data_IF_780679518975
#
_entry.id   IF_780679518975
#
_cell.length_a   1.000
_cell.length_b   1.000
_cell.length_c   1.000
_cell.angle_alpha   90.00
_cell.angle_beta   90.00
_cell.angle_gamma   90.00
#
_symmetry.space_group_name_H-M   'P 1'
#
loop_
_entity.id
_entity.type
_entity.pdbx_description
1 polymer ?
#
# COMPACT_ATOMS: atom_id res chain seq x y z
N UNK A 1 6.75 0.04 27.77
CA UNK A 1 8.07 0.70 26.63
C UNK A 1 7.75 1.93 26.31
N UNK A 2 8.72 2.63 26.30
CA UNK A 2 9.06 4.21 26.73
C UNK A 2 9.50 4.49 25.76
N UNK A 3 8.95 5.22 24.62
CA UNK A 3 9.59 5.93 23.49
C UNK A 3 10.77 7.23 23.76
N UNK A 4 11.62 7.77 24.13
CA UNK A 4 12.01 8.81 23.59
C UNK A 4 12.82 9.03 22.63
N UNK A 5 12.69 10.60 21.98
CA UNK A 5 13.07 11.72 21.19
C UNK A 5 14.61 11.78 21.70
N UNK A 6 15.55 11.19 21.18
CA UNK A 6 16.79 11.78 21.35
C UNK A 6 17.79 12.95 20.47
N UNK A 7 17.37 13.69 19.77
CA UNK A 7 17.83 14.59 18.87
C UNK A 7 17.65 14.37 17.20
N UNK A 8 17.62 15.40 16.81
CA UNK A 8 18.08 15.49 15.20
C UNK A 8 19.64 15.96 14.68
N UNK A 9 20.24 15.05 13.95
CA UNK A 9 21.31 15.13 13.60
C UNK A 9 22.14 15.69 11.76
N UNK A 10 22.41 16.44 11.76
CA UNK A 10 22.84 17.06 9.89
C UNK A 10 23.45 15.65 9.52
N UNK A 11 23.38 14.94 8.70
CA UNK A 11 24.50 14.60 7.95
C UNK A 11 25.00 15.40 6.40
N UNK A 12 25.92 15.21 6.12
CA UNK A 12 26.37 15.81 4.75
C UNK A 12 26.47 14.48 3.26
N UNK A 13 26.12 13.43 4.02
CA UNK A 13 25.92 12.51 3.01
C UNK A 13 25.15 11.35 3.82
N UNK A 14 24.23 9.95 2.84
CA UNK A 14 23.43 9.14 3.24
C UNK A 14 24.43 7.35 3.19
N UNK A 15 25.77 8.05 3.01
CA UNK A 15 26.61 6.52 2.79
C UNK A 15 26.41 6.15 4.64
N UNK A 16 26.50 4.76 4.68
CA UNK A 16 26.44 3.68 5.60
C UNK A 16 27.56 4.23 7.04
N UNK A 17 28.72 4.91 6.69
CA UNK A 17 29.44 5.36 7.41
C UNK A 17 29.35 6.53 7.82
N UNK A 18 28.90 7.48 7.03
CA UNK A 18 28.61 8.84 7.50
C UNK A 18 26.94 8.81 8.59
N UNK A 19 26.24 7.57 8.08
CA UNK A 19 24.79 7.70 9.44
C UNK A 19 25.64 7.12 10.86
N UNK A 20 26.68 6.01 10.45
CA UNK A 20 27.12 5.89 11.73
C UNK A 20 27.71 6.38 12.52
N UNK A 21 28.60 7.63 12.06
CA UNK A 21 29.54 8.81 12.56
C UNK A 21 28.28 9.37 13.08
N UNK A 22 27.42 9.81 13.08
CA UNK A 22 26.41 10.85 13.05
C UNK A 22 25.63 10.03 14.33
N UNK A 23 25.10 9.04 14.26
CA UNK A 23 24.69 7.92 15.47
C UNK A 23 25.65 7.82 16.54
N UNK A 24 26.93 7.72 16.66
CA UNK A 24 27.98 7.80 17.70
C UNK A 24 28.12 8.50 18.41
N UNK A 25 27.85 9.91 17.62
CA UNK A 25 28.25 11.30 18.25
C UNK A 25 26.80 11.59 18.82
N UNK A 26 26.00 11.11 18.34
CA UNK A 26 24.29 11.96 19.31
C UNK A 26 24.30 10.85 20.51
N UNK A 27 25.18 9.36 19.94
CA UNK A 27 24.59 8.65 21.42
C UNK A 27 25.71 8.90 22.51
N UNK A 28 26.77 9.16 21.91
CA UNK A 28 28.00 9.61 23.09
C UNK A 28 27.42 11.13 23.54
N UNK A 29 26.86 12.42 23.22
CA UNK A 29 26.17 13.34 23.97
C UNK A 29 25.22 13.03 24.39
N UNK A 30 25.02 12.05 24.43
CA UNK A 30 23.97 11.52 25.88
C UNK A 30 24.41 10.49 26.72
N UNK A 31 25.88 10.33 26.64
CA UNK A 31 26.74 9.61 27.59
C UNK A 31 25.78 8.09 27.36
N UNK A 32 25.50 7.31 25.98
CA UNK A 32 25.24 6.12 25.57
C UNK A 32 26.22 5.89 24.39
N UNK A 33 26.30 4.32 24.07
CA UNK A 33 27.25 3.86 23.36
C UNK A 33 26.51 3.14 22.68
N UNK A 34 27.24 2.72 21.48
CA UNK A 34 26.32 1.46 20.76
C UNK A 34 26.92 0.04 21.47
N UNK A 35 27.60 -0.25 21.82
CA UNK A 35 27.46 -1.53 22.93
C UNK A 35 26.86 -1.57 23.95
N UNK A 36 25.81 -0.65 23.83
CA UNK A 36 24.31 -0.80 25.22
C UNK A 36 23.09 -0.74 24.16
N UNK A 37 23.25 -1.19 22.55
CA UNK A 37 21.54 -0.99 22.27
C UNK A 37 21.68 -2.91 21.96
N UNK A 38 20.60 -2.96 22.28
CA UNK A 38 19.98 -4.36 21.70
C UNK A 38 19.09 -4.34 20.84
N UNK A 39 18.83 -3.46 19.79
CA UNK A 39 18.14 -3.65 18.35
C UNK A 39 18.17 -2.49 17.90
N UNK A 40 18.30 -2.82 16.49
CA UNK A 40 18.23 -1.04 15.27
C UNK A 40 16.88 -1.35 14.74
N UNK A 41 16.07 -0.78 14.15
CA UNK A 41 14.83 -0.48 13.68
C UNK A 41 15.52 0.65 12.73
N UNK A 42 15.48 0.40 11.18
CA UNK A 42 14.99 0.99 10.01
C UNK A 42 14.22 0.62 8.86
N UNK A 43 14.45 1.26 7.54
CA UNK A 43 14.39 0.65 6.15
C UNK A 43 14.77 0.05 5.94
N UNK A 44 14.98 -0.31 4.27
CA UNK A 44 15.57 -1.20 3.47
C UNK A 44 16.14 -1.24 2.86
N UNK A 45 16.51 0.43 2.71
CA UNK A 45 17.63 1.21 2.15
C UNK A 45 18.97 0.51 1.45
N UNK A 46 19.11 0.58 1.00
CA UNK A 46 20.63 -0.31 0.47
C UNK A 46 22.12 -0.30 1.10
N UNK A 47 22.19 1.59 1.63
CA UNK A 47 22.88 1.77 2.63
C UNK A 47 22.43 1.78 4.25
N UNK A 48 21.50 1.58 4.26
CA UNK A 48 20.99 0.54 5.58
C UNK A 48 21.14 -0.49 5.84
N UNK A 49 20.66 -1.56 4.95
CA UNK A 49 20.59 -2.94 5.25
C UNK A 49 21.80 -3.65 4.62
N UNK A 50 22.41 -3.05 3.53
CA UNK A 50 23.54 -4.07 2.77
C UNK A 50 24.27 -5.02 4.02
N UNK A 51 24.32 -5.89 3.36
CA UNK A 51 24.79 -7.22 3.55
C UNK A 51 26.50 -6.63 4.42
N UNK A 52 27.21 -6.32 3.47
CA UNK A 52 28.70 -6.21 3.87
C UNK A 52 28.83 -4.96 4.22
N UNK A 53 28.33 -3.55 3.71
CA UNK A 53 28.71 -2.60 4.41
C UNK A 53 27.67 -1.52 4.89
N UNK A 54 26.22 -1.96 4.38
CA UNK A 54 25.61 -1.39 5.34
C UNK A 54 25.28 -0.68 6.84
N UNK A 55 24.69 0.27 6.87
CA UNK A 55 24.83 0.65 8.53
C UNK A 55 23.88 -0.64 9.75
N UNK A 56 23.60 -1.70 9.36
CA UNK A 56 23.02 -2.84 9.90
C UNK A 56 23.98 -3.33 10.36
N UNK A 57 25.34 -3.66 9.02
CA UNK A 57 26.30 -4.52 9.65
C UNK A 57 27.61 -3.97 10.37
N UNK A 58 27.17 -2.58 10.02
CA UNK A 58 28.68 -1.82 10.45
C UNK A 58 28.24 -1.74 12.51
N UNK A 59 26.77 -1.66 12.72
CA UNK A 59 26.61 -1.78 13.92
C UNK A 59 26.72 -3.07 14.82
N UNK A 60 26.26 -4.36 13.71
CA UNK A 60 26.37 -5.62 14.29
C UNK A 60 27.76 -6.17 14.12
N UNK A 61 28.55 -5.31 13.18
CA UNK A 61 30.25 -5.69 13.85
C UNK A 61 31.05 -5.25 14.82
N UNK A 62 30.67 -4.10 15.73
CA UNK A 62 30.72 -3.59 16.72
C UNK A 62 29.93 -4.16 17.78
N UNK A 63 29.05 -4.36 17.52
CA UNK A 63 27.43 -4.75 19.10
C UNK A 63 26.75 -5.92 18.23
N UNK A 64 27.01 -6.92 18.31
CA UNK A 64 26.28 -8.38 17.45
C UNK A 64 25.09 -8.58 17.97
N UNK A 65 24.59 -7.72 19.67
CA UNK A 65 23.30 -8.04 20.21
C UNK A 65 22.56 -6.61 19.83
N UNK A 66 23.05 -5.83 19.26
CA UNK A 66 22.11 -4.99 18.96
C UNK A 66 21.40 -5.41 17.74
N UNK A 67 20.21 -6.60 17.61
CA UNK A 67 19.38 -7.09 16.47
C UNK A 67 18.69 -6.10 15.41
N UNK A 68 18.76 -6.33 13.96
CA UNK A 68 17.63 -5.81 13.25
C UNK A 68 16.35 -5.93 12.92
N UNK A 69 15.89 -5.08 13.16
CA UNK A 69 13.74 -5.26 12.75
C UNK A 69 14.20 -4.39 11.44
N UNK A 70 13.47 -4.89 10.70
CA UNK A 70 13.30 -4.11 9.31
C UNK A 70 12.11 -3.64 9.72
N UNK A 71 11.38 -2.05 9.44
CA UNK A 71 10.41 -1.53 9.49
C UNK A 71 9.36 -2.13 8.84
N UNK A 72 8.25 -2.36 9.74
CA UNK A 72 6.95 -2.86 9.57
C UNK A 72 5.98 -2.14 8.33
N UNK A 73 5.91 -1.00 8.50
CA UNK A 73 5.02 -0.39 7.73
C UNK A 73 6.28 -0.15 6.04
N UNK A 74 7.42 0.03 6.38
CA UNK A 74 8.52 -0.24 4.99
C UNK A 74 8.09 -1.91 3.98
N UNK A 75 8.22 -2.27 5.04
CA UNK A 75 7.76 -4.00 4.69
C UNK A 75 6.46 -3.96 3.99
N UNK A 76 5.69 -3.21 4.91
CA UNK A 76 4.30 -3.43 4.01
C UNK A 76 3.67 -2.97 2.56
N UNK A 77 4.99 -1.31 2.49
CA UNK A 77 5.46 -0.36 1.67
C UNK A 77 5.54 -1.63 -0.13
N UNK A 78 6.63 -2.39 0.56
CA UNK A 78 7.57 -3.31 -0.61
C UNK A 78 6.50 -4.23 -1.39
N UNK A 79 5.18 -4.93 -0.09
CA UNK A 79 4.48 -6.04 -1.03
C UNK A 79 3.35 -5.56 -1.80
N UNK A 80 3.01 -4.32 -1.93
CA UNK A 80 2.30 -3.50 -2.49
C UNK A 80 3.35 -3.19 -3.99
N UNK A 81 4.09 -2.74 -3.77
CA UNK A 81 5.41 -2.19 -5.20
C UNK A 81 5.30 -3.46 -5.55
N UNK A 82 5.47 -4.43 -5.16
CA UNK A 82 6.15 -5.68 -5.92
C UNK A 82 4.80 -6.21 -6.41
N UNK A 83 3.49 -6.25 -6.29
CA UNK A 83 2.47 -6.49 -7.15
C UNK A 83 2.01 -5.57 -7.97
N UNK A 84 2.29 -4.50 -7.64
CA UNK A 84 2.30 -3.04 -8.74
C UNK A 84 3.40 -3.18 -9.87
N UNK A 85 4.41 -3.64 -9.87
CA UNK A 85 5.51 -4.20 -10.61
C UNK A 85 5.92 -5.16 -11.64
N UNK A 86 4.92 -6.51 -10.80
CA UNK A 86 4.80 -7.45 -11.41
C UNK A 86 3.84 -8.47 -12.17
N UNK A 87 2.59 -7.29 -12.03
CA UNK A 87 1.29 -8.00 -12.41
C UNK A 87 1.35 -6.73 -13.30
N UNK A 88 1.40 -7.42 -15.11
CA UNK A 88 0.84 -6.36 -15.94
C UNK A 88 -0.53 -4.88 -15.88
N UNK A 89 -1.60 -5.93 -15.34
CA UNK A 89 -2.26 -5.18 -15.40
C UNK A 89 -2.76 -4.24 -14.28
N UNK A 90 -1.88 -4.89 -13.01
CA UNK A 90 -1.79 -4.11 -12.32
C UNK A 90 -1.31 -2.53 -12.26
N UNK A 91 0.39 -2.89 -13.12
CA UNK A 91 1.53 -1.56 -13.41
C UNK A 91 0.36 -0.88 -14.62
N UNK A 92 0.01 -1.68 -15.82
CA UNK A 92 -0.91 -0.28 -16.45
C UNK A 92 -2.10 0.26 -15.97
N UNK A 93 -2.77 -0.14 -14.81
CA UNK A 93 -3.76 0.41 -14.10
C UNK A 93 -3.28 1.46 -13.62
N UNK A 94 -1.63 1.42 -12.68
CA UNK A 94 -1.61 2.59 -12.12
C UNK A 94 -0.81 3.65 -13.05
N UNK A 95 -0.46 3.65 -14.04
CA UNK A 95 0.30 4.28 -15.28
C UNK A 95 -0.46 4.76 -15.61
N UNK A 96 -2.06 4.26 -16.14
CA UNK A 96 -3.07 5.29 -16.61
C UNK A 96 -4.07 5.85 -15.16
N UNK A 97 -3.83 5.54 -14.15
CA UNK A 97 -4.58 6.37 -13.20
C UNK A 97 -3.56 7.88 -12.91
N UNK A 98 -2.35 7.52 -12.94
CA UNK A 98 -1.65 8.63 -13.40
C UNK A 98 -1.16 9.24 -14.32
N UNK A 99 -1.45 9.08 -15.55
CA UNK A 99 -1.55 9.88 -16.89
C UNK A 99 -3.19 10.55 -16.52
N UNK A 100 -4.87 10.17 -15.77
CA UNK A 100 -5.56 10.78 -15.90
C UNK A 100 -5.26 11.41 -14.88
N UNK A 101 -4.72 12.22 -13.39
CA UNK A 101 -4.44 12.61 -12.67
C UNK A 101 -3.76 13.73 -13.52
N UNK A 102 -2.75 14.04 -13.82
CA UNK A 102 -1.71 14.25 -14.51
C UNK A 102 -2.45 15.57 -15.47
N UNK A 103 -3.24 14.76 -16.37
CA UNK A 103 -4.05 15.26 -17.40
C UNK A 103 -5.32 16.09 -17.31
N UNK A 104 -6.15 15.57 -15.75
CA UNK A 104 -7.57 16.25 -15.55
C UNK A 104 -6.56 17.62 -14.43
N UNK A 105 -5.43 17.10 -13.52
CA UNK A 105 -4.69 18.06 -12.55
C UNK A 105 -3.76 19.46 -13.64
N UNK A 106 -3.68 19.23 -14.94
CA UNK A 106 -2.65 20.26 -15.91
C UNK A 106 -2.92 21.82 -15.79
N UNK A 107 -4.27 22.30 -15.16
CA UNK A 107 -4.05 23.62 -14.98
C UNK A 107 -5.13 23.94 -14.14
N UNK A 108 -5.15 24.74 -13.49
CA UNK A 108 -5.98 25.62 -12.61
C UNK A 108 -7.55 25.53 -13.25
N UNK A 109 -7.64 25.90 -14.12
CA UNK A 109 -8.71 25.53 -14.83
C UNK A 109 -9.48 24.45 -14.87
N UNK A 110 -9.07 23.42 -15.46
CA UNK A 110 -9.29 21.91 -15.52
C UNK A 110 -9.93 21.49 -14.07
N UNK A 111 -8.84 21.96 -13.10
CA UNK A 111 -9.33 21.41 -11.12
C UNK A 111 -10.06 22.16 -11.29
N UNK A 112 -10.79 23.05 -11.45
CA UNK A 112 -11.85 24.21 -11.16
C UNK A 112 -13.32 23.71 -11.84
N UNK A 113 -13.22 23.34 -13.49
CA UNK A 113 -14.11 22.17 -14.13
C UNK A 113 -14.18 20.63 -12.42
N UNK A 114 -13.24 20.23 -12.51
CA UNK A 114 -13.49 18.86 -11.70
C UNK A 114 -14.11 19.07 -10.35
N UNK A 115 -14.01 20.53 -9.67
CA UNK A 115 -14.59 21.36 -8.36
C UNK A 115 -16.00 21.41 -8.85
N UNK A 116 -16.46 22.09 -9.61
CA UNK A 116 -17.55 22.40 -10.09
C UNK A 116 -18.20 21.31 -10.39
N UNK A 117 -17.95 20.07 -11.30
CA UNK A 117 -18.97 19.17 -11.66
C UNK A 117 -18.87 18.09 -10.67
N UNK A 118 -17.95 17.90 -9.72
CA UNK A 118 -18.49 17.36 -8.41
C UNK A 118 -19.14 17.46 -7.54
N UNK A 119 -18.76 19.00 -7.15
CA UNK A 119 -20.07 19.67 -6.43
C UNK A 119 -21.20 19.70 -6.84
N UNK A 120 -21.45 19.57 -7.77
CA UNK A 120 -22.51 19.75 -8.28
C UNK A 120 -23.82 18.59 -8.14
N UNK A 121 -22.54 17.25 -8.59
CA UNK A 121 -23.46 15.92 -8.35
C UNK A 121 -23.25 15.79 -6.88
N UNK A 122 -22.67 16.12 -5.66
CA UNK A 122 -22.67 16.09 -4.14
C UNK A 122 -24.13 17.07 -4.10
N UNK A 123 -24.61 17.76 -4.26
CA UNK A 123 -25.60 18.90 -4.08
C UNK A 123 -27.23 17.81 -4.58
N UNK A 124 -27.05 17.38 -5.92
CA UNK A 124 -28.08 16.25 -6.59
C UNK A 124 -28.00 15.45 -5.77
N UNK A 125 -27.04 14.49 -5.37
CA UNK A 125 -27.51 13.60 -4.41
C UNK A 125 -27.57 13.54 -3.00
N UNK A 126 -27.65 15.29 -2.75
CA UNK A 126 -27.96 15.76 -1.65
C UNK A 126 -29.57 15.83 -1.30
N UNK A 127 -30.15 16.51 -2.96
CA UNK A 127 -31.42 16.74 -2.96
C UNK A 127 -32.74 15.42 -3.02
N UNK A 128 -31.16 14.27 -3.85
CA UNK A 128 -32.17 12.99 -4.00
C UNK A 128 -32.35 12.11 -2.86
N UNK A 129 -31.99 12.52 -2.01
CA UNK A 129 -31.67 11.44 0.08
C UNK A 129 -30.76 10.68 -0.31
N UNK A 130 -29.48 10.77 -1.52
CA UNK A 130 -28.70 9.24 -1.69
C UNK A 130 -27.55 9.42 -0.55
N UNK A 131 -27.51 10.90 -0.29
CA UNK A 131 -26.71 10.94 1.09
C UNK A 131 -26.83 11.82 2.03
N UNK A 132 -26.72 11.81 3.54
CA UNK A 132 -26.98 12.64 4.09
C UNK A 132 -26.06 13.77 4.55
N UNK A 133 -26.71 14.65 4.70
CA UNK A 133 -25.76 16.11 5.58
C UNK A 133 -25.51 15.77 6.58
N UNK A 134 -24.18 16.34 7.11
CA UNK A 134 -23.16 16.58 8.13
C UNK A 134 -22.45 17.45 8.29
N UNK A 135 -21.64 17.61 9.56
CA UNK A 135 -20.95 18.28 10.09
C UNK A 135 -19.11 17.79 9.58
N UNK A 136 -18.87 17.69 8.43
CA UNK A 136 -17.47 17.43 7.85
C UNK A 136 -17.54 15.98 7.22
N UNK A 137 -19.06 15.41 6.87
CA UNK A 137 -18.90 14.37 6.34
C UNK A 137 -18.86 14.65 4.59
N UNK A 138 -19.04 15.52 3.89
CA UNK A 138 -18.93 16.16 2.63
C UNK A 138 -17.80 17.34 2.35
N UNK A 139 -16.56 16.46 2.82
CA UNK A 139 -15.52 17.50 2.66
C UNK A 139 -15.07 17.62 1.04
N UNK A 140 -14.47 18.81 0.73
CA UNK A 140 -13.79 19.02 -0.80
C UNK A 140 -12.50 17.79 -0.84
N UNK A 141 -13.38 16.60 -1.90
CA UNK A 141 -12.29 15.78 -2.24
C UNK A 141 -11.21 16.25 -3.90
N UNK A 142 -10.41 16.50 -3.40
CA UNK A 142 -9.08 15.80 -4.31
C UNK A 142 -8.26 15.07 -5.27
N UNK A 143 -8.93 14.93 -6.14
CA UNK A 143 -7.71 14.12 -7.23
C UNK A 143 -6.18 14.37 -7.16
N UNK A 144 -5.38 13.43 -6.51
CA UNK A 144 -4.10 13.95 -6.44
C UNK A 144 -3.03 12.59 -6.85
N UNK A 145 -2.39 12.81 -7.28
CA UNK A 145 -1.28 11.81 -7.52
C UNK A 145 -0.35 11.43 -6.72
N UNK A 146 -0.67 10.21 -6.65
CA UNK A 146 0.08 9.28 -5.41
C UNK A 146 1.49 9.11 -5.22
N UNK A 147 2.27 9.26 -4.33
CA UNK A 147 4.02 9.52 -4.18
C UNK A 147 4.33 8.43 -4.58
N UNK A 148 5.32 8.20 -5.33
CA UNK A 148 6.28 6.84 -5.78
C UNK A 148 6.45 5.96 -4.22
N UNK A 149 6.98 6.92 -3.35
CA UNK A 149 7.60 6.07 -2.15
C UNK A 149 6.33 5.97 -1.10
N UNK A 150 5.10 6.36 -1.04
CA UNK A 150 3.95 6.28 0.32
C UNK A 150 2.88 5.30 -0.54
N UNK A 151 2.67 4.12 -0.27
CA UNK A 151 1.28 3.44 -1.07
C UNK A 151 0.31 3.56 -0.89
N UNK A 152 -0.15 4.22 0.58
CA UNK A 152 -1.19 4.32 1.28
C UNK A 152 -1.43 5.91 0.51
N UNK A 153 -0.77 6.44 0.03
CA UNK A 153 -1.66 7.99 -1.17
C UNK A 153 -2.26 7.07 -1.94
N UNK A 154 -1.97 5.94 -2.62
CA UNK A 154 -2.34 5.27 -3.81
C UNK A 154 -3.79 4.72 -3.77
N UNK A 155 -3.97 4.39 -2.45
CA UNK A 155 -5.56 4.02 -1.77
C UNK A 155 -6.30 5.11 -1.98
N UNK A 156 -5.50 6.04 -1.25
CA UNK A 156 -6.76 7.66 -1.77
C UNK A 156 -6.52 7.87 -3.07
N UNK A 157 -5.97 7.65 -3.98
CA UNK A 157 -5.72 7.70 -4.89
C UNK A 157 -7.32 7.14 -6.10
N UNK A 158 -7.08 5.75 -5.87
CA UNK A 158 -7.99 5.15 -6.22
C UNK A 158 -9.65 5.17 -6.04
N UNK A 159 -9.62 5.59 -4.73
CA UNK A 159 -10.60 5.85 -3.40
C UNK A 159 -11.16 6.85 -4.57
N UNK A 160 -10.55 7.98 -4.37
CA UNK A 160 -10.99 9.48 -4.95
C UNK A 160 -11.04 9.35 -6.70
N UNK A 161 -10.34 8.26 -7.44
CA UNK A 161 -10.85 7.86 -8.53
C UNK A 161 -12.18 7.13 -8.89
N UNK A 162 -12.78 6.12 -8.03
CA UNK A 162 -13.95 6.00 -8.16
C UNK A 162 -14.78 7.00 -7.74
N UNK A 163 -14.36 7.69 -6.90
CA UNK A 163 -16.10 8.43 -5.98
C UNK A 163 -16.04 9.85 -6.94
N UNK A 164 -14.80 10.21 -7.84
CA UNK A 164 -14.88 11.30 -8.96
C UNK A 164 -15.14 10.81 -10.33
N UNK A 165 -14.79 9.75 -10.11
CA UNK A 165 -15.24 9.14 -12.00
C UNK A 165 -16.13 9.85 -12.59
N UNK A 166 -17.48 10.26 -12.69
CA UNK A 166 -17.74 10.35 -13.27
C UNK A 166 -17.58 12.38 -13.62
N UNK A 167 -16.93 12.77 -12.71
CA UNK A 167 -16.76 13.98 -12.99
C UNK A 167 -15.37 13.99 -13.78
N UNK A 168 -14.65 12.74 -13.21
CA UNK A 168 -13.14 13.07 -14.25
C UNK A 168 -13.82 12.91 -15.28
N UNK A 169 -14.57 11.93 -15.83
CA UNK A 169 -15.24 11.44 -17.51
C UNK A 169 -15.48 12.77 -18.09
N UNK A 170 -16.08 13.81 -17.39
CA UNK A 170 -16.80 15.44 -18.01
C UNK A 170 -15.79 16.31 -17.98
N UNK A 171 -14.45 16.09 -17.40
CA UNK A 171 -13.30 16.66 -17.92
C UNK A 171 -12.43 16.20 -18.61
N UNK A 172 -12.31 15.40 -18.89
CA UNK A 172 -11.95 14.28 -19.85
C UNK A 172 -12.68 14.69 -21.46
N UNK A 173 -13.91 14.88 -21.64
CA UNK A 173 -14.55 15.34 -22.69
C UNK A 173 -14.73 16.94 -22.82
N UNK A 174 -14.41 17.28 -21.76
CA UNK A 174 -14.20 19.01 -22.34
C UNK A 174 -13.32 18.80 -22.66
N UNK A 175 -11.74 18.13 -22.32
CA UNK A 175 -10.75 18.50 -22.62
C UNK A 175 -10.92 17.76 -24.79
N UNK A 176 -11.15 17.17 -24.63
CA UNK A 176 -11.58 16.26 -26.56
C UNK A 176 -11.97 17.37 -27.14
N UNK A 177 -13.32 17.92 -26.46
CA UNK A 177 -13.78 18.97 -27.29
C UNK A 177 -12.96 20.16 -27.18
N UNK A 178 -12.90 21.05 -26.20
CA UNK A 178 -12.39 22.71 -26.38
C UNK A 178 -10.86 22.29 -25.99
N UNK A 179 -9.86 21.34 -26.40
CA UNK A 179 -8.41 20.74 -26.22
C UNK A 179 -7.72 21.87 -27.09
N UNK A 180 -6.64 22.65 -26.43
CA UNK A 180 -5.64 23.82 -27.03
C UNK A 180 -5.21 23.24 -28.21
N UNK A 181 -4.26 21.79 -28.61
CA UNK A 181 -3.99 21.07 -29.35
C UNK A 181 -4.55 19.64 -30.04
N UNK A 182 -4.33 19.23 -30.81
CA UNK A 182 -4.61 18.20 -31.13
C UNK A 182 -3.49 16.65 -30.39
N UNK A 183 -2.78 17.04 -30.52
CA UNK A 183 -2.20 16.02 -29.45
C UNK A 183 -2.66 15.98 -27.74
N UNK A 184 -3.49 17.15 -27.40
CA UNK A 184 -3.52 16.87 -25.69
C UNK A 184 -5.58 16.36 -25.97
N UNK A 185 -6.13 16.81 -27.20
CA UNK A 185 -7.32 16.20 -27.64
C UNK A 185 -7.37 14.71 -27.55
N UNK A 186 -6.24 14.21 -28.37
CA UNK A 186 -5.90 12.93 -28.73
C UNK A 186 -5.79 11.90 -27.32
N UNK A 187 -4.90 12.42 -26.88
CA UNK A 187 -4.77 12.44 -25.24
C UNK A 187 -5.85 11.57 -24.54
N UNK A 188 -6.46 12.64 -24.33
CA UNK A 188 -7.87 12.97 -23.97
C UNK A 188 -8.57 12.12 -23.63
N UNK A 189 -9.11 11.65 -25.31
CA UNK A 189 -9.87 10.70 -25.96
C UNK A 189 -9.32 9.12 -25.50
N UNK A 190 -8.04 8.69 -25.48
CA UNK A 190 -7.29 7.67 -25.61
C UNK A 190 -7.65 7.41 -23.75
N UNK A 191 -7.78 8.42 -23.18
CA UNK A 191 -7.86 8.37 -21.44
C UNK A 191 -9.16 7.96 -21.56
N UNK A 192 -10.01 8.70 -21.72
CA UNK A 192 -11.55 8.62 -22.19
C UNK A 192 -12.25 7.18 -22.45
N UNK A 193 -11.87 6.39 -23.54
CA UNK A 193 -12.02 5.54 -24.01
C UNK A 193 -11.28 4.19 -22.93
N UNK A 194 -9.84 4.64 -22.55
CA UNK A 194 -9.66 3.18 -21.54
C UNK A 194 -9.88 3.83 -20.24
N UNK A 195 -10.77 4.59 -20.05
CA UNK A 195 -11.22 4.74 -18.20
C UNK A 195 -12.69 4.33 -18.36
N UNK A 196 -13.31 4.19 -19.71
CA UNK A 196 -14.53 3.84 -19.87
C UNK A 196 -14.67 2.33 -20.07
N UNK A 197 -13.43 1.63 -20.25
CA UNK A 197 -13.09 0.24 -20.73
C UNK A 197 -13.76 -0.47 -18.87
N UNK A 198 -13.96 -1.73 -19.58
CA UNK A 198 -14.32 -2.95 -18.49
C UNK A 198 -13.06 -3.51 -17.72
N UNK A 199 -11.74 -3.23 -18.13
CA UNK A 199 -10.66 -4.09 -18.07
C UNK A 199 -10.07 -2.59 -16.70
N UNK A 200 -10.57 -1.59 -17.30
CA UNK A 200 -9.93 -0.59 -15.94
C UNK A 200 -10.53 -0.37 -14.67
N UNK A 201 -12.11 -0.39 -14.84
CA UNK A 201 -12.90 -0.30 -13.69
C UNK A 201 -12.76 -1.41 -12.97
N UNK A 202 -12.66 -2.92 -13.76
CA UNK A 202 -12.43 -4.20 -12.93
C UNK A 202 -11.49 -3.46 -12.19
N UNK A 203 -10.17 -3.47 -12.73
CA UNK A 203 -9.18 -3.50 -12.06
C UNK A 203 -8.45 -2.18 -11.06
N UNK A 204 -9.93 -1.50 -11.18
CA UNK A 204 -9.67 -0.02 -10.67
C UNK A 204 -10.05 -0.26 -8.97
N UNK A 205 -11.45 -1.50 -9.28
CA UNK A 205 -12.13 -1.69 -7.68
C UNK A 205 -11.06 -2.99 -7.14
N UNK A 206 -11.01 -3.70 -8.15
CA UNK A 206 -9.74 -4.57 -7.68
C UNK A 206 -8.96 -4.01 -6.60
N UNK A 207 -7.75 -3.28 -7.14
CA UNK A 207 -7.01 -2.57 -6.63
C UNK A 207 -6.74 -1.54 -5.19
N UNK A 208 -8.53 -1.06 -5.66
CA UNK A 208 -8.78 -0.79 -4.32
C UNK A 208 -8.96 -1.22 -2.78
N UNK A 209 -9.43 -2.33 -3.55
CA UNK A 209 -9.97 -3.28 -2.37
C UNK A 209 -8.61 -4.01 -1.79
N UNK A 210 -7.92 -4.56 -2.36
CA UNK A 210 -6.76 -5.09 -2.12
C UNK A 210 -5.73 -3.83 -1.09
N UNK A 211 -5.77 -2.69 -1.93
CA UNK A 211 -4.60 -1.80 -1.01
C UNK A 211 -5.61 -1.43 0.53
N UNK A 212 -6.95 -1.42 0.07
CA UNK A 212 -7.49 -1.17 1.19
C UNK A 212 -7.62 -2.11 2.35
N UNK A 213 -7.24 -3.49 2.26
CA UNK A 213 -6.86 -3.95 3.60
C UNK A 213 -5.61 -4.04 3.74
N UNK A 214 -4.44 -3.33 2.93
CA UNK A 214 -3.08 -3.47 3.60
C UNK A 214 -2.92 -1.60 3.94
N UNK A 215 -3.88 -0.84 3.56
CA UNK A 215 -4.18 0.28 4.28
C UNK A 215 -4.75 0.54 5.23
N UNK A 216 -5.27 -0.38 5.90
CA UNK A 216 -6.07 -0.16 7.45
C UNK A 216 -4.72 -1.08 8.28
N UNK A 217 -4.24 -2.12 7.97
CA UNK A 217 -3.03 -2.04 8.31
C UNK A 217 -1.85 -1.26 8.73
N UNK A 218 -1.65 -0.26 7.14
CA UNK A 218 -0.24 0.70 7.28
C UNK A 218 -0.83 1.67 8.38
N UNK A 219 -2.02 1.86 8.56
CA UNK A 219 -2.20 3.10 9.59
C UNK A 219 -2.10 2.37 10.55
N UNK A 220 -2.71 1.22 11.38
CA UNK A 220 -2.53 0.55 12.68
C UNK A 220 -0.60 0.49 12.94
N UNK A 221 0.00 0.33 11.80
CA UNK A 221 1.26 -0.20 12.24
C UNK A 221 2.14 1.30 12.82
N UNK A 222 1.34 2.54 11.79
CA UNK A 222 1.64 3.53 12.30
C UNK A 222 1.70 4.12 13.38
N UNK A 223 0.81 4.03 14.27
CA UNK A 223 0.37 4.69 15.66
C UNK A 223 1.50 4.50 16.80
N UNK A 224 1.12 5.46 17.75
CA UNK A 224 2.29 5.60 18.53
C UNK A 224 2.02 4.86 19.38
N UNK A 225 1.45 4.09 19.92
CA UNK A 225 0.51 3.12 20.83
C UNK A 225 0.50 1.51 20.28
N UNK A 226 1.33 1.65 18.99
CA UNK A 226 1.27 0.16 18.59
C UNK A 226 2.40 -0.88 19.13
N UNK A 227 1.95 -1.83 20.26
CA UNK A 227 3.22 -2.59 20.29
C UNK A 227 3.21 -3.74 19.00
N UNK A 228 4.12 -4.80 19.54
CA UNK A 228 4.71 -5.53 18.16
C UNK A 228 3.66 -6.74 18.23
N UNK A 229 3.26 -6.99 19.32
CA UNK A 229 2.37 -8.54 19.34
C UNK A 229 1.38 -7.88 18.59
N UNK A 230 0.48 -6.58 18.77
CA UNK A 230 -0.41 -6.30 17.98
C UNK A 230 -0.69 -5.97 16.84
N UNK A 231 0.75 -5.13 16.61
CA UNK A 231 1.76 -5.09 14.91
C UNK A 231 1.59 -6.68 13.94
N UNK A 232 1.84 -7.86 14.95
CA UNK A 232 1.83 -9.13 14.22
C UNK A 232 0.91 -9.73 13.78
N UNK A 233 -0.81 -9.50 15.00
CA UNK A 233 -1.81 -10.04 15.31
C UNK A 233 -2.45 -9.32 13.86
N UNK A 234 -1.88 -8.10 13.52
CA UNK A 234 -2.78 -7.05 12.49
C UNK A 234 -2.02 -7.49 10.79
N UNK A 235 -1.07 -8.11 10.62
CA UNK A 235 -0.41 -9.28 10.06
C UNK A 235 -1.17 -10.40 9.82
N UNK A 236 -1.34 -11.21 10.33
CA UNK A 236 -2.12 -11.80 10.27
C UNK A 236 -3.70 -11.65 10.22
N UNK A 237 -4.04 -11.16 10.60
CA UNK A 237 -5.79 -10.50 9.95
C UNK A 237 -5.77 -10.12 8.48
N UNK A 238 -4.95 -8.92 8.20
CA UNK A 238 -4.90 -9.24 7.26
C UNK A 238 -4.36 -10.09 6.39
N UNK A 239 -3.36 -10.88 6.59
CA UNK A 239 -3.84 -12.21 5.47
C UNK A 239 -4.61 -13.34 5.43
N UNK A 240 -5.66 -12.94 6.47
CA UNK A 240 -6.96 -13.98 6.74
C UNK A 240 -8.01 -13.08 5.67
N UNK A 241 -7.92 -11.79 5.67
CA UNK A 241 -8.96 -11.06 4.85
C UNK A 241 -8.72 -11.34 3.72
N UNK A 242 -7.59 -11.40 2.98
CA UNK A 242 -7.24 -11.61 1.81
C UNK A 242 -7.30 -12.77 1.12
N UNK A 243 -7.10 -14.04 2.11
CA UNK A 243 -7.48 -15.52 1.86
C UNK A 243 -8.76 -15.79 1.88
N UNK A 244 -9.84 -14.92 2.84
CA UNK A 244 -11.56 -14.93 2.91
C UNK A 244 -11.67 -14.34 1.41
N UNK A 245 -11.25 -13.47 0.85
CA UNK A 245 -11.24 -12.77 -0.54
C UNK A 245 -11.21 -13.51 -1.46
N UNK A 246 -10.35 -14.45 -1.39
CA UNK A 246 -9.52 -15.40 -2.63
C UNK A 246 -10.50 -16.40 -2.83
N UNK A 247 -10.74 -16.89 -1.07
CA UNK A 247 -11.67 -18.45 -1.51
C UNK A 247 -12.89 -18.18 -1.87
N UNK A 248 -13.82 -16.98 -1.42
CA UNK A 248 -14.91 -16.47 -1.20
C UNK A 248 -15.58 -15.60 -1.81
N UNK A 249 -14.75 -14.35 -2.18
CA UNK A 249 -15.05 -13.33 -2.46
C UNK A 249 -15.49 -13.07 -3.78
N UNK A 250 -15.15 -13.74 -4.87
CA UNK A 250 -15.91 -13.54 -6.63
C UNK A 250 -16.74 -12.89 -6.94
N UNK A 251 -17.73 -13.67 -6.31
CA UNK A 251 -18.99 -13.17 -6.11
C UNK A 251 -19.51 -11.82 -6.05
N UNK A 252 -19.59 -11.72 -5.10
CA UNK A 252 -19.64 -10.32 -4.70
C UNK A 252 -19.21 -9.03 -4.74
N UNK A 253 -17.47 -9.16 -5.22
CA UNK A 253 -16.91 -8.66 -5.46
C UNK A 253 -17.32 -8.23 -7.44
N UNK A 254 -17.76 -9.18 -8.25
CA UNK A 254 -18.20 -9.01 -9.35
C UNK A 254 -19.65 -8.39 -9.44
N UNK A 255 -20.48 -8.92 -8.33
CA UNK A 255 -21.57 -8.08 -8.20
C UNK A 255 -21.42 -6.54 -7.78
N UNK A 256 -20.65 -6.15 -6.98
CA UNK A 256 -20.20 -4.74 -6.63
C UNK A 256 -19.47 -4.01 -7.98
N UNK A 257 -18.90 -4.40 -8.65
CA UNK A 257 -18.53 -3.90 -10.17
C UNK A 257 -19.58 -4.12 -11.20
N UNK A 258 -20.61 -4.97 -10.89
CA UNK A 258 -21.44 -4.87 -11.79
C UNK A 258 -22.57 -3.74 -11.93
N UNK A 259 -22.78 -3.16 -10.20
CA UNK A 259 -23.46 -2.31 -10.43
C UNK A 259 -22.62 -1.07 -10.55
N UNK A 260 -21.40 -0.68 -10.39
CA UNK A 260 -21.01 0.33 -10.74
C UNK A 260 -20.72 -0.19 -12.24
N UNK A 261 -20.71 -0.70 -13.17
CA UNK A 261 -21.26 -0.57 -14.84
C UNK A 261 -22.38 -0.36 -15.22
N UNK A 262 -23.45 -0.70 -14.58
CA UNK A 262 -24.88 -0.58 -14.34
C UNK A 262 -24.81 0.78 -14.43
N UNK A 263 -24.40 1.58 -13.31
CA UNK A 263 -24.56 3.16 -13.61
C UNK A 263 -23.45 3.86 -14.41
N UNK A 264 -22.66 3.50 -15.16
CA UNK A 264 -21.78 4.02 -15.83
C UNK A 264 -22.16 3.86 -17.47
N UNK A 265 -22.98 2.92 -17.81
CA UNK A 265 -23.44 2.40 -19.53
C UNK A 265 -22.26 1.45 -20.01
N UNK A 266 -21.36 0.91 -19.08
CA UNK A 266 -20.35 -0.22 -18.94
C UNK A 266 -20.53 -1.51 -19.69
N UNK A 267 -19.87 -1.74 -20.63
CA UNK A 267 -20.34 -3.04 -21.27
C UNK A 267 -19.58 -3.81 -20.51
N UNK A 268 -20.19 -4.95 -20.13
CA UNK A 268 -19.85 -5.86 -19.26
C UNK A 268 -19.56 -6.95 -20.70
N UNK A 269 -18.32 -7.79 -20.96
CA UNK A 269 -18.10 -8.80 -21.74
C UNK A 269 -18.79 -9.68 -21.08
N UNK A 270 -19.45 -10.88 -22.05
CA UNK A 270 -19.74 -12.23 -22.21
C UNK A 270 -18.64 -13.08 -21.82
N UNK A 271 -18.92 -13.30 -20.13
CA UNK A 271 -18.14 -14.29 -19.42
C UNK A 271 -17.71 -15.29 -20.11
N UNK A 272 -18.46 -16.21 -20.86
CA UNK A 272 -18.08 -17.66 -21.47
C UNK A 272 -17.37 -17.37 -23.14
N UNK A 273 -17.36 -16.16 -23.03
CA UNK A 273 -16.87 -16.08 -24.49
C UNK A 273 -15.34 -16.04 -24.36
N UNK A 274 -14.11 -16.16 -25.61
CA UNK A 274 -12.78 -16.07 -25.77
C UNK A 274 -12.35 -14.54 -25.29
N UNK A 275 -11.17 -14.06 -24.52
CA UNK A 275 -10.76 -13.42 -24.02
C UNK A 275 -9.73 -12.73 -25.25
N UNK A 276 -10.48 -11.57 -25.77
CA UNK A 276 -9.28 -10.81 -26.54
C UNK A 276 -8.47 -9.78 -26.63
N UNK A 277 -7.46 -10.37 -26.46
CA UNK A 277 -6.39 -9.09 -25.47
C UNK A 277 -6.03 -8.07 -26.70
N UNK A 278 -6.87 -7.05 -26.75
CA UNK A 278 -5.70 -5.53 -27.18
C UNK A 278 -4.38 -5.24 -27.65
N UNK A 279 -3.98 -5.73 -28.31
CA UNK A 279 -2.46 -5.38 -28.98
C UNK A 279 -1.74 -6.34 -29.54
N UNK A 280 -2.14 -7.89 -28.81
CA UNK A 280 -1.70 -8.95 -29.44
C UNK A 280 -1.73 -9.31 -30.02
N UNK A 281 -1.05 -9.93 -30.95
CA UNK A 281 -1.21 -11.29 -32.37
C UNK A 281 -2.12 -12.07 -32.05
N UNK A 282 -2.77 -12.49 -32.57
CA UNK A 282 -4.23 -13.39 -32.40
C UNK A 282 -3.28 -14.76 -32.42
N UNK A 283 -2.03 -14.68 -33.27
CA UNK A 283 -1.29 -16.39 -33.30
C UNK A 283 -1.20 -16.78 -31.80
N UNK A 284 -0.06 -16.61 -30.70
CA UNK A 284 -0.21 -16.84 -29.77
C UNK A 284 -1.16 -16.74 -28.43
N UNK A 285 -2.56 -16.23 -28.66
CA UNK A 285 -3.84 -16.19 -27.79
C UNK A 285 -3.95 -17.89 -27.20
N UNK A 286 -3.92 -17.98 -26.20
CA UNK A 286 -4.40 -18.92 -25.14
C UNK A 286 -5.93 -18.55 -25.49
N UNK A 287 -6.40 -19.88 -26.03
CA UNK A 287 -8.20 -19.79 -26.28
C UNK A 287 -9.02 -19.99 -24.33
N UNK A 288 -8.98 -19.01 -23.91
CA UNK A 288 -9.53 -18.69 -22.50
C UNK A 288 -10.51 -17.83 -22.36
N UNK A 289 -11.69 -18.15 -21.82
CA UNK A 289 -12.33 -17.17 -21.56
C UNK A 289 -12.30 -16.04 -20.90
N UNK A 290 -13.23 -14.98 -21.12
CA UNK A 290 -13.09 -13.51 -20.44
C UNK A 290 -13.39 -14.28 -18.67
N UNK A 291 -14.12 -14.89 -18.26
CA UNK A 291 -14.56 -15.36 -16.86
C UNK A 291 -12.54 -15.81 -16.32
N UNK A 292 -12.22 -16.92 -17.23
CA UNK A 292 -10.62 -17.24 -16.91
C UNK A 292 -9.96 -16.38 -16.30
N UNK A 293 -9.80 -15.35 -17.78
CA UNK A 293 -8.71 -14.45 -17.63
C UNK A 293 -9.32 -13.29 -16.16
N UNK A 294 -10.38 -12.83 -16.28
CA UNK A 294 -10.88 -12.04 -14.87
C UNK A 294 -10.72 -12.49 -13.38
N UNK A 295 -11.23 -13.77 -13.07
CA UNK A 295 -11.19 -14.46 -12.23
C UNK A 295 -9.78 -15.00 -11.63
N UNK A 296 -9.11 -16.12 -12.71
CA UNK A 296 -7.86 -16.58 -12.25
C UNK A 296 -7.00 -15.30 -12.57
N UNK A 297 -6.79 -14.82 -13.73
CA UNK A 297 -5.58 -14.53 -14.11
C UNK A 297 -5.26 -12.99 -13.40
N UNK A 298 -6.69 -12.39 -13.05
CA UNK A 298 -6.58 -11.06 -12.08
C UNK A 298 -6.72 -11.47 -10.94
N UNK A 299 -7.67 -11.63 -10.82
CA UNK A 299 -9.05 -11.57 -9.56
C UNK A 299 -7.65 -12.57 -8.40
N UNK A 300 -7.50 -13.90 -8.83
CA UNK A 300 -7.00 -14.98 -7.62
C UNK A 300 -5.62 -14.46 -7.99
N UNK A 301 -4.70 -14.05 -9.04
CA UNK A 301 -3.35 -13.50 -9.36
C UNK A 301 -2.67 -12.93 -8.63
N UNK A 302 -3.50 -11.68 -8.59
CA UNK A 302 -3.30 -10.47 -7.74
C UNK A 302 -2.95 -10.78 -6.15
N UNK A 303 -4.39 -11.62 -5.51
CA UNK A 303 -4.38 -11.51 -4.42
C UNK A 303 -3.43 -12.95 -3.92
N UNK A 304 -3.03 -13.59 -4.37
CA UNK A 304 -2.17 -14.81 -4.24
C UNK A 304 -1.00 -14.25 -4.55
N UNK A 305 -0.50 -13.39 -5.48
CA UNK A 305 1.23 -12.60 -4.95
C UNK A 305 0.88 -11.69 -3.63
N UNK A 306 0.16 -10.93 -3.64
CA UNK A 306 -0.18 -10.46 -2.06
C UNK A 306 0.09 -10.89 -0.97
N UNK A 307 -0.69 -12.27 -1.33
CA UNK A 307 -0.31 -13.15 0.25
C UNK A 307 0.88 -13.61 0.44
N UNK A 308 1.33 -14.03 -0.82
CA UNK A 308 2.93 -14.26 -0.90
C UNK A 308 4.19 -13.48 -0.80
N UNK A 309 3.92 -12.08 -0.84
CA UNK A 309 4.88 -11.24 -0.74
C UNK A 309 4.49 -10.66 1.35
N UNK A 310 3.20 -10.81 1.56
CA UNK A 310 3.15 -10.29 2.80
C UNK A 310 3.58 -11.73 3.67
N UNK A 311 3.51 -12.94 3.03
CA UNK A 311 4.33 -14.41 3.66
C UNK A 311 5.82 -14.28 3.72
N UNK A 312 5.64 -13.94 2.50
CA UNK A 312 7.73 -13.99 2.42
C UNK A 312 8.49 -12.93 3.53
N UNK A 313 8.00 -11.70 3.54
CA UNK A 313 8.32 -10.75 4.33
C UNK A 313 7.68 -10.83 5.65
N UNK A 314 6.88 -10.77 6.10
CA UNK A 314 6.26 -11.27 7.62
C UNK A 314 6.30 -12.81 7.84
N UNK A 315 7.68 -13.13 7.47
CA UNK A 315 8.45 -14.71 7.98
C UNK A 315 8.17 -14.75 9.48
N UNK A 316 8.59 -16.06 10.11
CA UNK A 316 8.34 -16.48 11.55
C UNK A 316 10.24 -16.07 12.22
N UNK A 317 10.78 -15.68 10.56
CA UNK A 317 12.56 -16.05 11.43
C UNK A 317 12.91 -14.74 12.15
N UNK A 318 12.21 -13.19 11.49
CA UNK A 318 12.66 -12.32 12.09
C UNK A 318 11.23 -12.15 13.09
N UNK A 319 10.56 -12.82 13.82
CA UNK A 319 9.06 -12.98 14.21
C UNK A 319 9.81 -13.73 15.92
N UNK A 320 10.69 -14.20 16.20
CA UNK A 320 11.19 -15.41 17.07
C UNK A 320 11.57 -14.45 18.42
N UNK A 321 12.69 -13.18 17.66
CA UNK A 321 13.15 -12.21 18.85
C UNK A 321 11.87 -10.75 19.24
N UNK A 322 11.23 -10.88 18.27
CA UNK A 322 10.04 -9.76 18.80
C UNK A 322 8.85 -10.99 19.65
N UNK A 323 8.59 -11.92 18.94
CA UNK A 323 7.59 -13.19 20.30
C UNK A 323 7.98 -13.15 21.43
N UNK A 324 9.32 -13.36 21.74
CA UNK A 324 9.92 -13.44 22.65
C UNK A 324 9.71 -12.54 23.73
N UNK A 325 10.02 -11.01 22.83
CA UNK A 325 10.11 -9.71 23.42
C UNK A 325 8.36 -9.26 24.03
N UNK A 326 7.52 -10.31 23.36
CA UNK A 326 6.10 -10.16 23.59
C UNK A 326 5.20 -10.75 24.73
N UNK A 327 6.30 -12.01 25.23
CA UNK A 327 6.09 -12.40 26.43
C UNK A 327 6.34 -11.28 27.85
N UNK A 328 6.70 -10.70 27.37
CA UNK A 328 7.32 -9.08 28.69
C UNK A 328 5.98 -8.21 28.82
N UNK A 329 4.93 -8.19 28.02
CA UNK A 329 3.92 -7.78 27.73
C UNK A 329 3.36 -7.23 29.18
N UNK A 330 2.95 -6.49 29.65
CA UNK A 330 1.97 -6.29 30.92
C UNK A 330 0.60 -6.34 30.80
N UNK A 331 0.23 -5.88 29.20
CA UNK A 331 -0.92 -5.69 28.93
C UNK A 331 -2.24 -6.91 29.34
N UNK A 332 -3.04 -7.00 29.69
CA UNK A 332 -4.02 -8.42 30.02
C UNK A 332 -3.58 -8.91 30.82
N UNK A 333 -3.24 -8.52 31.73
CA UNK A 333 -2.22 -9.39 32.84
C UNK A 333 -1.01 -10.12 32.53
N UNK A 334 -0.84 -9.69 31.93
CA UNK A 334 0.55 -11.13 31.18
C UNK A 334 -0.02 -12.21 30.82
N UNK A 335 -1.18 -11.64 29.60
CA UNK A 335 -1.67 -13.04 29.37
C UNK A 335 -0.86 -13.74 27.99
N UNK A 336 -0.03 -13.40 27.68
CA UNK A 336 1.06 -13.51 26.44
C UNK A 336 2.24 -14.42 27.19
N UNK A 337 2.04 -14.47 28.63
CA UNK A 337 3.81 -15.04 29.10
C UNK A 337 3.56 -16.23 28.89
N UNK A 338 5.02 -16.75 28.39
CA UNK A 338 5.31 -18.02 28.02
C UNK A 338 6.71 -18.13 28.47
N UNK A 339 7.53 -19.35 29.73
CA UNK A 339 8.46 -19.52 29.93
C UNK A 339 8.93 -19.84 28.99
N UNK A 340 8.72 -20.68 27.73
CA UNK A 340 9.72 -20.87 27.50
C UNK A 340 10.24 -20.12 26.03
N UNK A 341 9.43 -19.19 25.90
CA UNK A 341 9.88 -17.73 25.35
C UNK A 341 10.45 -16.97 25.97
N UNK A 342 10.53 -16.80 27.62
CA UNK A 342 11.32 -15.88 28.12
C UNK A 342 12.73 -16.35 28.05
N UNK A 343 12.98 -17.94 28.30
CA UNK A 343 14.27 -18.44 28.15
C UNK A 343 14.92 -18.21 26.96
N UNK A 344 13.92 -18.46 25.87
CA UNK A 344 14.51 -18.07 24.75
C UNK A 344 14.78 -16.52 24.26
N UNK A 345 14.23 -15.44 24.88
CA UNK A 345 14.53 -14.29 24.84
C UNK A 345 16.35 -13.83 25.76
N UNK A 346 16.48 -14.79 26.58
CA UNK A 346 17.30 -14.85 27.48
C UNK A 346 18.49 -15.16 26.69
N UNK A 347 18.40 -16.37 25.93
CA UNK A 347 19.55 -16.49 25.40
C UNK A 347 20.09 -15.52 23.73
N UNK A 348 18.95 -14.73 23.56
CA UNK A 348 19.51 -13.58 22.71
C UNK A 348 20.47 -12.69 23.48
N UNK A 349 20.48 -12.51 24.79
CA UNK A 349 20.83 -11.38 25.51
C UNK A 349 21.49 -12.24 26.85
N UNK A 350 22.74 -12.84 26.99
CA UNK A 350 23.26 -13.38 27.58
C UNK A 350 23.86 -12.99 28.82
N UNK A 351 24.11 -11.36 28.28
CA UNK A 351 25.16 -10.73 29.20
C UNK A 351 24.20 -9.61 30.37
N UNK A 352 22.91 -9.67 29.67
CA UNK A 352 21.81 -9.23 30.52
C UNK A 352 21.18 -10.02 31.65
N UNK A 353 21.50 -11.15 31.17
CA UNK A 353 20.69 -12.07 32.10
C UNK A 353 21.53 -13.07 32.84
N UNK A 354 22.15 -12.75 34.57
CA UNK A 354 23.30 -13.49 35.00
C UNK A 354 22.74 -15.20 34.99
N UNK A 355 23.33 -16.07 35.04
CA UNK A 355 23.79 -17.45 35.56
C UNK A 355 22.67 -17.49 37.11
N UNK A 356 21.29 -18.02 36.97
CA UNK A 356 20.63 -18.54 38.26
C UNK A 356 21.02 -19.77 38.05
#
# INVERSE_FOLDING_TARGET
MIERFIGVEHVANTTALSLKDAIDMLLSRHGLSVSRLRGQGYDGASNMRGEFNGLKTLILKENPRAYYVHCFAHQLQLTLVAVAKKHTEAASLFSLTTRIVNVVGASAKRCDILREKQQAKIVEALKSGEISTGRGLNQETSLKRAGDTRWGSHYGTLLNMIIMFSSVVDVLDVIVDDGTNSEQRSEANNLLESMLSFDFVFSLHLMKTIVGVTNELSNALQRKDQDIINAMNLVKVCKQQLQMMRDNGWDSFFDQVSTFFGRYNIQVPNMEEVFVNRGRSRRKAQDITNLHHFRVELFYSIIDMQLQELNDRFDEVNTDLLLCMACLNPNDSFLAFDKNKLIQFAKYYPEDFSDI
#
